data_IF_817461829778
#
_entry.id   IF_817461829778
#
_cell.length_a   1.000
_cell.length_b   1.000
_cell.length_c   1.000
_cell.angle_alpha   90.00
_cell.angle_beta   90.00
_cell.angle_gamma   90.00
#
_symmetry.space_group_name_H-M   'P 1'
#
loop_
_entity.id
_entity.type
_entity.pdbx_description
1 polymer ?
#
# COMPACT_ATOMS: atom_id res chain seq x y z
N UNK A 1 -12.84 6.92 -5.53
CA UNK A 1 -11.50 6.90 -5.74
C UNK A 1 -10.15 6.76 -5.04
N UNK A 2 -10.47 5.78 -3.94
CA UNK A 2 -9.07 5.84 -3.22
C UNK A 2 -7.76 5.62 -3.72
N UNK A 3 -6.95 5.99 -3.05
CA UNK A 3 -5.43 6.13 -3.86
C UNK A 3 -4.91 4.56 -2.75
N UNK A 4 -4.11 3.83 -3.32
CA UNK A 4 -4.15 2.73 -2.30
C UNK A 4 -2.43 3.06 -2.35
N UNK A 5 -2.17 3.00 -0.78
CA UNK A 5 -0.62 2.70 -0.72
C UNK A 5 -0.34 2.11 -0.67
N UNK A 6 0.75 1.48 -1.40
CA UNK A 6 1.23 0.29 -1.43
C UNK A 6 3.07 0.87 -0.88
N UNK A 7 3.61 0.52 0.34
CA UNK A 7 4.91 0.21 0.50
C UNK A 7 5.91 -0.19 -0.72
N UNK A 8 6.79 0.27 -0.97
CA UNK A 8 8.00 0.14 -2.02
C UNK A 8 8.68 -1.66 -1.88
N UNK A 9 8.17 -2.05 -0.67
CA UNK A 9 8.73 -3.30 -0.53
C UNK A 9 7.76 -4.51 -0.41
N UNK A 10 6.61 -4.38 -0.46
CA UNK A 10 5.48 -5.53 -0.84
C UNK A 10 5.29 -5.94 -2.06
N UNK A 11 6.25 -6.97 -2.45
CA UNK A 11 6.14 -7.88 -3.39
C UNK A 11 6.21 -8.04 -4.59
N UNK A 12 7.00 -7.99 -5.44
CA UNK A 12 7.32 -7.94 -7.19
C UNK A 12 6.81 -6.33 -7.53
N UNK A 13 7.56 -5.98 -8.09
CA UNK A 13 7.75 -4.58 -9.07
C UNK A 13 7.32 -5.27 -10.21
N UNK A 14 6.27 -4.65 -10.98
CA UNK A 14 6.26 -5.19 -12.22
C UNK A 14 5.20 -6.89 -12.61
N UNK A 15 3.86 -6.67 -12.10
CA UNK A 15 2.78 -7.47 -12.50
C UNK A 15 2.46 -6.95 -13.61
N UNK A 16 2.98 -7.10 -14.92
CA UNK A 16 2.15 -6.71 -16.13
C UNK A 16 0.99 -7.31 -16.27
N UNK A 17 -0.10 -6.68 -16.13
CA UNK A 17 -1.20 -7.61 -15.87
C UNK A 17 -1.51 -7.17 -17.68
N UNK A 18 -1.03 -7.45 -18.69
CA UNK A 18 -1.03 -7.53 -19.99
C UNK A 18 -2.47 -8.68 -20.29
N UNK A 19 -3.33 -8.01 -20.51
CA UNK A 19 -4.56 -9.10 -21.42
C UNK A 19 -4.09 -9.55 -22.70
N UNK A 20 -3.71 -9.92 -23.23
CA UNK A 20 -2.99 -10.37 -24.64
C UNK A 20 -3.81 -9.56 -25.60
N UNK A 21 -3.34 -8.81 -25.95
CA UNK A 21 -3.88 -8.00 -27.65
C UNK A 21 -3.65 -8.41 -28.52
N UNK A 22 -2.83 -9.28 -29.05
CA UNK A 22 -1.71 -9.73 -30.49
C UNK A 22 -1.33 -11.57 -29.94
N UNK A 23 -0.92 -12.04 -29.38
CA UNK A 23 -0.70 -13.46 -29.24
C UNK A 23 0.98 -13.83 -28.95
N UNK A 24 1.37 -12.46 -28.53
CA UNK A 24 3.00 -11.85 -27.98
C UNK A 24 3.53 -12.70 -26.67
N UNK A 25 2.30 -12.86 -25.65
CA UNK A 25 2.62 -13.53 -24.64
C UNK A 25 2.48 -15.01 -24.73
N UNK A 26 3.99 -15.68 -24.41
CA UNK A 26 3.68 -16.97 -24.32
C UNK A 26 3.87 -18.06 -22.91
N UNK A 27 3.88 -16.90 -21.70
CA UNK A 27 4.05 -17.22 -20.77
C UNK A 27 3.70 -16.30 -19.65
N UNK A 28 3.15 -16.19 -18.97
CA UNK A 28 2.81 -15.36 -17.37
C UNK A 28 3.77 -15.53 -16.63
N UNK A 29 4.46 -14.49 -16.80
CA UNK A 29 5.30 -14.15 -15.25
C UNK A 29 5.10 -13.66 -14.14
N UNK A 30 4.80 -13.65 -12.86
CA UNK A 30 4.10 -13.31 -11.93
C UNK A 30 5.19 -12.22 -11.24
N UNK A 31 6.49 -12.18 -11.46
CA UNK A 31 7.38 -11.13 -11.08
C UNK A 31 8.64 -11.28 -12.12
N UNK A 32 8.98 -10.22 -13.08
CA UNK A 32 10.17 -10.10 -13.98
C UNK A 32 11.29 -9.23 -13.19
N UNK A 33 12.16 -10.26 -12.47
CA UNK A 33 13.52 -9.93 -11.73
C UNK A 33 14.76 -9.46 -12.67
N UNK A 34 14.83 -9.66 -14.34
CA UNK A 34 15.74 -9.13 -14.79
C UNK A 34 15.15 -7.31 -15.33
N UNK A 35 14.39 -7.25 -14.78
CA UNK A 35 14.30 -5.65 -15.27
C UNK A 35 15.44 -5.03 -14.21
N UNK A 36 16.04 -3.89 -15.38
CA UNK A 36 16.57 -2.81 -14.71
C UNK A 36 16.06 -1.96 -13.74
N UNK A 37 15.66 -1.73 -12.88
CA UNK A 37 15.13 -0.93 -11.66
C UNK A 37 16.01 -0.03 -10.90
N UNK A 38 15.87 1.31 -11.00
CA UNK A 38 16.89 1.99 -10.15
C UNK A 38 15.71 2.24 -8.87
N UNK A 39 16.66 2.36 -7.47
CA UNK A 39 15.32 2.90 -6.89
C UNK A 39 15.90 4.11 -6.58
N UNK A 40 15.30 5.14 -6.43
CA UNK A 40 15.70 6.72 -6.70
C UNK A 40 14.83 7.61 -5.57
N UNK A 41 13.99 6.78 -5.30
CA UNK A 41 12.66 7.24 -4.24
C UNK A 41 12.93 6.91 -2.89
N UNK A 42 13.44 7.36 -1.99
CA UNK A 42 13.61 6.72 -0.77
C UNK A 42 12.11 6.98 0.07
N UNK A 43 11.34 8.21 0.24
CA UNK A 43 10.25 8.41 0.69
C UNK A 43 8.81 8.93 0.11
N UNK A 44 7.74 8.57 0.10
CA UNK A 44 6.55 8.82 -0.71
C UNK A 44 6.23 9.44 0.71
N UNK A 45 6.53 10.22 1.64
CA UNK A 45 5.78 10.87 2.58
C UNK A 45 5.18 12.40 2.28
N UNK A 46 6.20 13.00 1.73
CA UNK A 46 5.78 14.44 1.14
C UNK A 46 4.66 14.32 0.07
N UNK A 47 4.79 13.14 -0.97
CA UNK A 47 3.69 13.11 -1.91
C UNK A 47 2.08 12.60 -1.06
N UNK A 48 2.34 12.18 -0.03
CA UNK A 48 0.97 11.64 0.52
C UNK A 48 0.44 13.00 1.48
N UNK A 49 1.17 13.81 2.34
CA UNK A 49 0.95 14.75 2.25
C UNK A 49 0.25 15.70 1.10
N UNK A 50 0.68 16.16 0.30
CA UNK A 50 0.69 17.03 -0.59
C UNK A 50 -0.91 16.27 -1.12
N UNK A 51 -1.18 14.90 -1.29
CA UNK A 51 -2.68 14.62 -1.44
C UNK A 51 -3.83 14.78 -0.86
N UNK A 52 -3.48 14.69 0.77
CA UNK A 52 -4.02 15.17 1.57
C UNK A 52 -4.09 16.39 1.75
N UNK A 53 -3.52 17.10 1.52
CA UNK A 53 -3.94 18.53 1.48
C UNK A 53 -4.79 19.07 0.49
N UNK A 54 -4.66 18.67 -0.82
CA UNK A 54 -5.50 18.57 -2.05
C UNK A 54 -6.96 17.70 -1.83
N UNK A 55 -6.89 17.54 -0.64
CA UNK A 55 -8.38 17.09 -0.06
C UNK A 55 -9.18 15.44 -0.68
N UNK A 56 -7.71 14.63 -0.94
CA UNK A 56 -7.92 12.88 -1.47
C UNK A 56 -7.98 12.45 -0.59
N UNK A 57 -8.89 11.10 -0.38
CA UNK A 57 -9.33 10.18 0.38
C UNK A 57 -8.46 9.52 0.13
N UNK A 58 -7.39 8.91 1.25
CA UNK A 58 -6.74 7.96 1.37
C UNK A 58 -7.13 6.82 2.39
N UNK A 59 -6.45 5.51 1.93
CA UNK A 59 -6.74 4.02 2.86
C UNK A 59 -5.68 3.46 2.56
N UNK A 60 -5.00 3.29 4.31
CA UNK A 60 -3.94 2.88 4.26
C UNK A 60 -4.02 1.37 4.73
N UNK A 61 -3.58 0.31 4.58
CA UNK A 61 -4.18 -1.26 5.33
C UNK A 61 -2.59 -1.47 5.15
N UNK A 62 -2.42 -2.92 6.41
CA UNK A 62 -1.30 -3.37 6.42
C UNK A 62 -1.69 -4.73 7.55
N UNK A 63 -1.03 -5.92 6.39
CA UNK A 63 -1.33 -7.33 7.02
C UNK A 63 -0.51 -7.57 8.20
N UNK A 64 -1.10 -7.94 9.20
CA UNK A 64 -0.10 -8.25 10.80
C UNK A 64 0.88 -9.33 10.70
N UNK A 65 0.87 -10.14 10.28
CA UNK A 65 1.12 -11.53 9.49
C UNK A 65 2.67 -10.63 8.30
N UNK A 66 2.66 -10.22 7.96
CA UNK A 66 3.78 -9.58 6.91
C UNK A 66 5.11 -9.59 7.46
N UNK A 67 5.87 -9.87 7.18
CA UNK A 67 7.53 -10.08 7.70
C UNK A 67 8.47 -9.40 7.03
N UNK A 68 7.94 -8.69 5.68
CA UNK A 68 8.63 -7.93 4.37
C UNK A 68 7.97 -6.33 4.82
N UNK A 69 6.80 -5.98 4.72
CA UNK A 69 6.46 -4.91 5.45
C UNK A 69 5.69 -4.97 6.54
N UNK A 70 5.99 -4.84 8.04
CA UNK A 70 5.53 -5.12 9.14
C UNK A 70 4.52 -3.79 9.42
N UNK A 71 3.62 -4.03 9.95
CA UNK A 71 2.40 -3.55 10.19
C UNK A 71 3.01 -2.19 10.75
N UNK A 72 3.33 -2.21 12.00
CA UNK A 72 4.80 -1.47 12.68
C UNK A 72 4.99 -0.41 12.26
N UNK A 73 6.05 -0.53 10.99
CA UNK A 73 6.35 0.18 10.06
C UNK A 73 5.50 1.38 9.44
N UNK A 74 4.11 0.58 8.93
CA UNK A 74 3.21 1.43 8.50
C UNK A 74 2.44 2.57 9.37
N UNK A 75 2.38 1.68 10.91
CA UNK A 75 1.93 2.74 12.01
C UNK A 75 3.16 3.81 12.20
N UNK A 76 4.26 3.66 12.35
CA UNK A 76 5.77 4.86 12.44
C UNK A 76 5.26 5.56 10.97
N UNK A 77 5.35 5.17 10.04
CA UNK A 77 4.92 6.01 8.71
C UNK A 77 3.76 6.96 8.68
N UNK A 78 2.55 6.34 9.64
CA UNK A 78 0.98 7.67 9.52
C UNK A 78 1.51 8.38 10.70
N UNK A 79 2.30 8.01 11.96
CA UNK A 79 2.47 9.22 12.78
C UNK A 79 2.91 10.01 12.04
N UNK A 80 3.98 9.81 10.93
CA UNK A 80 4.87 11.33 10.34
C UNK A 80 4.02 12.10 9.66
N UNK A 81 2.57 11.65 9.60
CA UNK A 81 2.12 12.33 8.34
C UNK A 81 1.35 13.48 9.47
N UNK A 82 1.39 13.41 10.29
CA UNK A 82 1.13 13.49 12.16
C UNK A 82 -0.39 14.47 11.48
N UNK A 83 -1.44 13.90 11.18
CA UNK A 83 -2.59 14.03 10.98
C UNK A 83 -3.40 13.84 12.33
N UNK A 84 -4.52 14.82 12.39
CA UNK A 84 -5.65 14.97 13.30
C UNK A 84 -6.21 13.35 13.29
N UNK A 85 -6.75 12.66 14.32
CA UNK A 85 -6.89 11.26 14.70
C UNK A 85 -8.97 12.07 14.77
N UNK A 86 -9.74 11.90 14.37
CA UNK A 86 -10.77 11.83 14.42
C UNK A 86 -11.66 11.27 16.17
N UNK A 87 -11.10 9.39 16.26
CA UNK A 87 -11.44 8.74 16.63
C UNK A 87 -10.66 7.72 17.02
N UNK A 88 -10.34 7.33 18.47
CA UNK A 88 -9.47 6.23 18.71
C UNK A 88 -9.37 4.81 18.13
N UNK A 89 -7.93 4.22 17.61
CA UNK A 89 -8.19 2.88 17.20
C UNK A 89 -9.41 2.22 18.03
N UNK A 90 -9.78 1.57 17.09
CA UNK A 90 -11.11 0.39 17.62
C UNK A 90 -10.93 -0.45 16.69
N UNK A 91 -11.72 -1.88 17.28
CA UNK A 91 -11.21 -3.07 16.42
C UNK A 91 -12.55 -2.98 15.12
N UNK A 92 -12.75 -3.38 14.22
CA UNK A 92 -13.48 -3.67 13.13
C UNK A 92 -13.83 -5.26 12.85
N UNK A 93 -15.60 -5.22 12.61
CA UNK A 93 -16.01 -6.90 12.77
C UNK A 93 -16.43 -7.30 11.17
N UNK A 94 -16.34 -8.34 10.43
CA UNK A 94 -17.02 -8.70 9.85
C UNK A 94 -17.14 -10.48 9.94
N UNK A 95 -18.93 -10.70 9.58
CA UNK A 95 -18.88 -11.87 10.27
C UNK A 95 -19.08 -12.61 11.74
N UNK A 96 -19.54 -11.70 12.41
CA UNK A 96 -18.99 -11.48 14.08
C UNK A 96 -17.70 -11.77 14.34
N UNK A 97 -16.92 -11.79 13.62
CA UNK A 97 -15.29 -12.11 14.39
C UNK A 97 -14.59 -10.61 13.88
N UNK A 98 -13.55 -10.19 14.96
CA UNK A 98 -12.64 -9.24 14.48
C UNK A 98 -11.95 -9.54 13.03
N UNK A 99 -11.37 -8.60 12.30
CA UNK A 99 -10.69 -8.64 10.92
C UNK A 99 -9.75 -7.77 11.05
N UNK A 100 -9.54 -6.91 12.23
CA UNK A 100 -8.89 -5.71 12.11
C UNK A 100 -9.22 -4.87 13.34
N UNK A 101 -7.97 -3.62 13.51
CA UNK A 101 -7.87 -2.41 13.77
C UNK A 101 -7.95 -1.56 12.85
N UNK A 102 -8.88 -0.26 13.50
CA UNK A 102 -8.66 0.63 12.49
C UNK A 102 -9.23 2.24 12.80
N UNK A 103 -8.54 3.10 12.18
CA UNK A 103 -9.15 4.74 12.42
C UNK A 103 -9.05 5.93 11.16
N UNK A 104 -9.79 6.54 11.82
CA UNK A 104 -10.76 7.40 10.64
C UNK A 104 -10.15 8.92 10.80
#
# INVERSE_FOLDING_TARGET
MGTKITFPRAGCLNANALVDIQGTITEWKRCNRDLSYEQDVESVLLHHRLLIEKGFRVLAYSGDHDMTVPYLSTLKWIRNLNLTLNEDWRPWTVDNQVAGVQVI
#
